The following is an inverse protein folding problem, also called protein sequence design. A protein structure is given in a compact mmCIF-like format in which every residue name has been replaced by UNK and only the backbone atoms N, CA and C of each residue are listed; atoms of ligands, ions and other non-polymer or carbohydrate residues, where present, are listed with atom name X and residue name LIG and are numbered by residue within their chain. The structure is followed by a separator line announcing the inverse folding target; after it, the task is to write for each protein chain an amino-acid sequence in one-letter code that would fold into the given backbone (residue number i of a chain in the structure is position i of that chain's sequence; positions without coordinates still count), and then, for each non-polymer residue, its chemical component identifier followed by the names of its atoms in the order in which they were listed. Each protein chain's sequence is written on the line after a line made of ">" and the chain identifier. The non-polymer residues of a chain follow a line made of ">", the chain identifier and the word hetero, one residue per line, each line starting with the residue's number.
data_IF_787970969452
#
_entry.id   IF_787970969452
#
_cell.length_a   1.000
_cell.length_b   1.000
_cell.length_c   1.000
_cell.angle_alpha   90.00
_cell.angle_beta   90.00
_cell.angle_gamma   90.00
#
_symmetry.space_group_name_H-M   'P 1'
#
loop_
_entity.id
_entity.type
_entity.pdbx_description
1 polymer ?
#
# COMPACT_ATOMS: atom_id res chain seq x y z
N UNK A 1 -23.18 -12.57 1.56
CA UNK A 1 -23.16 -11.69 2.59
C UNK A 1 -24.54 -11.80 3.26
N UNK A 2 -25.23 -12.23 4.55
CA UNK A 2 -26.71 -12.89 4.80
C UNK A 2 -27.49 -11.69 5.43
N UNK A 3 -26.78 -10.39 6.18
CA UNK A 3 -27.07 -9.93 6.95
C UNK A 3 -27.35 -8.04 6.57
N UNK A 4 -27.60 -7.75 5.15
CA UNK A 4 -27.00 -6.96 4.82
C UNK A 4 -26.05 -6.55 5.00
N UNK A 5 -25.50 -5.24 3.73
CA UNK A 5 -23.65 -4.36 4.35
C UNK A 5 -24.56 -2.89 4.03
N UNK A 6 -24.16 -2.30 4.76
CA UNK A 6 -24.12 -0.55 4.56
C UNK A 6 -22.90 0.25 3.94
N UNK A 7 -21.47 -0.67 4.12
CA UNK A 7 -20.33 -0.32 3.38
C UNK A 7 -19.03 -1.76 3.53
N UNK A 8 -18.81 -1.72 2.35
CA UNK A 8 -18.21 -2.89 1.57
C UNK A 8 -16.23 -2.10 1.02
N UNK A 9 -15.65 -2.58 1.88
CA UNK A 9 -14.39 -2.28 1.83
C UNK A 9 -13.69 -3.78 1.41
N UNK A 10 -12.73 -3.01 0.30
CA UNK A 10 -12.14 -4.40 -0.43
C UNK A 10 -10.74 -4.38 -1.38
N UNK A 11 -10.38 -4.82 -1.89
CA UNK A 11 -9.40 -4.81 -2.85
C UNK A 11 -10.39 -5.48 -4.25
N UNK A 12 -9.31 -4.63 -5.47
CA UNK A 12 -10.37 -5.17 -6.61
C UNK A 12 -10.22 -6.82 -7.15
N UNK A 13 -9.24 -7.35 -6.73
CA UNK A 13 -9.38 -8.74 -7.17
C UNK A 13 -10.72 -10.00 -6.11
N UNK A 14 -10.49 -9.32 -5.13
CA UNK A 14 -11.59 -9.57 -4.07
C UNK A 14 -12.72 -9.45 -4.57
N UNK A 15 -13.03 -8.11 -4.90
CA UNK A 15 -14.21 -7.47 -4.95
C UNK A 15 -15.18 -8.24 -6.06
N UNK A 16 -14.35 -8.38 -7.16
CA UNK A 16 -14.48 -8.71 -8.21
C UNK A 16 -15.13 -10.31 -8.26
N UNK A 17 -14.07 -11.06 -7.23
CA UNK A 17 -14.23 -12.94 -6.99
C UNK A 17 -15.73 -12.90 -6.28
N UNK A 18 -15.70 -12.12 -5.49
CA UNK A 18 -17.50 -11.67 -4.92
C UNK A 18 -18.79 -11.21 -5.87
N UNK A 19 -18.36 -10.57 -6.65
CA UNK A 19 -19.70 -10.37 -7.78
C UNK A 19 -19.76 -11.65 -9.00
N UNK A 20 -18.43 -12.35 -9.17
CA UNK A 20 -18.38 -13.13 -10.42
C UNK A 20 -19.43 -14.50 -9.37
N UNK A 21 -19.36 -14.67 -8.23
CA UNK A 21 -19.87 -16.02 -7.01
C UNK A 21 -21.43 -15.27 -7.30
N UNK A 22 -21.65 -14.16 -7.44
CA UNK A 22 -22.93 -13.57 -7.35
C UNK A 22 -23.71 -13.49 -5.54
N UNK A 23 -22.59 -13.16 -4.93
CA UNK A 23 -22.49 -13.06 -3.25
C UNK A 23 -22.34 -11.70 -3.24
N UNK A 24 -21.95 -10.71 -3.81
CA UNK A 24 -22.14 -9.17 -4.25
C UNK A 24 -22.96 -8.72 -5.17
N UNK A 25 -23.83 -7.81 -4.39
CA UNK A 25 -24.57 -6.94 -5.61
C UNK A 25 -24.47 -5.59 -5.33
N UNK A 26 -24.26 -5.04 -6.20
CA UNK A 26 -23.73 -3.61 -6.72
C UNK A 26 -25.19 -2.24 -7.15
N UNK A 27 -26.15 -2.94 -7.38
CA UNK A 27 -26.95 -2.18 -8.01
C UNK A 27 -27.48 -1.36 -7.33
N UNK A 28 -27.33 -1.43 -5.78
CA UNK A 28 -28.04 -0.12 -4.72
C UNK A 28 -26.47 0.43 -4.50
N UNK A 29 -25.77 0.91 -4.87
CA UNK A 29 -24.50 1.48 -4.09
C UNK A 29 -24.94 3.26 -4.82
N UNK A 30 -24.76 4.09 -3.72
CA UNK A 30 -24.86 4.59 -3.51
C UNK A 30 -23.38 5.77 -3.87
N UNK A 31 -22.05 5.80 -3.64
CA UNK A 31 -21.29 5.91 -3.20
C UNK A 31 -19.87 5.30 -3.66
N UNK A 32 -19.02 5.23 -4.53
CA UNK A 32 -17.85 4.63 -4.50
C UNK A 32 -16.69 5.23 -4.33
N UNK A 33 -15.35 4.67 -3.75
CA UNK A 33 -14.24 5.37 -3.24
C UNK A 33 -13.04 4.50 -3.90
N UNK A 34 -12.64 5.30 -5.14
CA UNK A 34 -11.01 4.31 -5.05
C UNK A 34 -10.28 4.90 -4.75
N UNK A 35 -9.11 4.48 -3.94
CA UNK A 35 -8.06 5.35 -3.15
C UNK A 35 -6.84 4.69 -3.57
N UNK A 36 -5.65 5.34 -3.68
CA UNK A 36 -4.31 4.81 -4.05
C UNK A 36 -4.54 4.28 -6.00
N UNK A 37 -5.24 5.33 -6.45
CA UNK A 37 -5.99 4.77 -7.87
C UNK A 37 -4.52 4.31 -8.82
N UNK A 38 -3.74 5.10 -8.73
CA UNK A 38 -2.12 5.00 -9.56
C UNK A 38 -1.72 4.22 -9.15
N UNK A 39 -1.08 3.49 -7.87
CA UNK A 39 -1.23 2.27 -6.78
C UNK A 39 -1.39 1.10 -7.75
N UNK A 40 -2.77 1.16 -8.16
CA UNK A 40 -3.76 -0.04 -8.79
C UNK A 40 -3.28 0.18 -10.05
N UNK A 41 -3.21 0.80 -11.01
CA UNK A 41 -2.23 0.83 -12.15
C UNK A 41 -1.53 -0.02 -12.17
N UNK A 42 -0.27 0.47 -11.22
CA UNK A 42 0.66 -0.37 -10.76
C UNK A 42 0.82 -1.65 -10.76
N UNK A 43 -0.02 -2.04 -9.61
CA UNK A 43 -0.37 -3.96 -9.61
C UNK A 43 -0.93 -4.44 -10.53
N UNK A 44 -1.48 -3.72 -11.76
CA UNK A 44 -1.52 -4.06 -12.81
C UNK A 44 -3.73 -4.82 -12.93
N UNK A 45 -4.28 -3.71 -11.60
CA UNK A 45 -5.73 -4.24 -11.37
C UNK A 45 -6.54 -2.72 -11.96
N UNK A 46 -6.08 -2.63 -13.65
CA UNK A 46 -6.66 -1.70 -13.90
C UNK A 46 -8.14 -2.30 -14.78
N UNK A 47 -8.12 -3.43 -15.67
CA UNK A 47 -8.81 -3.76 -15.84
C UNK A 47 -10.33 -4.44 -14.89
N UNK A 48 -9.32 -4.85 -13.49
CA UNK A 48 -10.78 -5.28 -12.61
C UNK A 48 -11.71 -4.33 -12.05
N UNK A 49 -10.99 -3.29 -11.82
CA UNK A 49 -11.55 -1.92 -11.38
C UNK A 49 -12.57 -1.43 -12.23
N UNK A 50 -11.72 -1.47 -13.46
CA UNK A 50 -12.82 -1.24 -15.01
C UNK A 50 -14.32 -2.07 -14.51
N UNK A 51 -14.31 -3.09 -14.39
CA UNK A 51 -15.26 -4.59 -14.42
C UNK A 51 -16.12 -4.35 -13.30
N UNK A 52 -15.76 -4.14 -12.26
CA UNK A 52 -16.31 -3.56 -10.94
C UNK A 52 -17.51 -2.24 -11.02
N UNK A 53 -16.69 -0.90 -12.07
CA UNK A 53 -17.44 -0.06 -12.53
C UNK A 53 -18.40 -0.20 -13.20
N UNK A 54 -18.01 -1.16 -14.14
CA UNK A 54 -18.96 -1.21 -15.08
C UNK A 54 -20.36 -2.03 -14.65
N UNK A 55 -20.23 -2.68 -13.29
CA UNK A 55 -21.34 -3.31 -12.48
C UNK A 55 -22.14 -2.20 -11.90
N UNK A 56 -21.74 -1.55 -11.02
CA UNK A 56 -22.24 -0.52 -10.49
C UNK A 56 -22.68 0.62 -11.27
N UNK A 57 -22.80 0.79 -12.44
CA UNK A 57 -22.88 1.88 -13.32
C UNK A 57 -23.73 1.83 -14.57
N UNK A 58 -24.71 2.28 -15.01
CA UNK A 58 -25.65 2.34 -16.20
C UNK A 58 -24.88 3.31 -16.77
N UNK A 59 -25.11 2.96 -17.86
CA UNK A 59 -24.60 4.73 -19.52
C UNK A 59 -25.69 5.42 -19.27
N UNK A 60 -25.73 6.77 -18.88
CA UNK A 60 -26.47 7.64 -18.83
C UNK A 60 -27.26 7.75 -18.17
N UNK A 61 -27.17 7.18 -16.96
CA UNK A 61 -28.10 7.13 -15.44
C UNK A 61 -27.91 8.00 -14.91
N UNK A 62 -28.97 8.99 -14.06
CA UNK A 62 -28.54 10.10 -13.34
C UNK A 62 -28.36 9.04 -11.65
N UNK A 63 -28.80 8.35 -11.84
CA UNK A 63 -28.99 6.89 -10.34
C UNK A 63 -27.45 6.48 -10.39
N UNK A 64 -26.69 6.97 -11.18
CA UNK A 64 -24.99 6.66 -11.21
C UNK A 64 -24.42 7.27 -9.30
N UNK A 65 -23.97 6.09 -9.23
CA UNK A 65 -22.98 6.54 -7.53
C UNK A 65 -22.27 7.87 -8.22
N UNK A 66 -22.50 8.34 -6.57
CA UNK A 66 -21.24 9.62 -6.42
C UNK A 66 -19.48 8.94 -6.13
N UNK A 67 -18.93 8.89 -7.01
CA UNK A 67 -17.45 8.64 -7.40
C UNK A 67 -16.30 9.82 -6.74
N UNK A 68 -15.73 9.10 -5.59
CA UNK A 68 -14.80 10.05 -5.50
C UNK A 68 -13.27 9.22 -5.72
N UNK A 69 -12.28 9.82 -6.31
CA UNK A 69 -11.18 8.78 -6.63
C UNK A 69 -10.29 10.14 -6.10
N UNK A 70 -8.86 8.97 -5.19
CA UNK A 70 -8.09 9.47 -4.89
C UNK A 70 -6.72 8.62 -5.03
N UNK A 71 -5.72 9.90 -5.61
CA UNK A 71 -4.61 9.47 -6.42
C UNK A 71 -2.97 10.47 -6.10
N UNK A 72 -2.02 9.72 -5.83
CA UNK A 72 -0.94 10.21 -5.69
C UNK A 72 -0.22 11.17 -6.66
N UNK A 73 -0.52 10.48 -7.97
CA UNK A 73 -0.52 10.82 -9.46
C UNK A 73 -1.75 10.26 -10.08
N UNK A 74 -1.40 11.08 -11.43
CA UNK A 74 -1.93 10.84 -12.33
C UNK A 74 -1.91 10.87 -14.06
N UNK A 75 -1.46 9.24 -13.98
CA UNK A 75 -1.34 9.22 -15.42
C UNK A 75 -2.66 9.03 -16.16
N UNK A 76 -2.70 9.13 -17.73
CA UNK A 76 -3.39 9.10 -18.26
C UNK A 76 -4.71 8.19 -17.85
N UNK A 77 -4.46 7.15 -17.34
CA UNK A 77 -5.44 5.54 -17.18
C UNK A 77 -6.46 6.66 -15.99
N UNK A 78 -5.57 7.11 -15.18
CA UNK A 78 -6.31 7.96 -13.92
C UNK A 78 -7.47 9.09 -14.56
N UNK A 79 -6.92 9.83 -14.91
CA UNK A 79 -7.72 10.61 -16.15
C UNK A 79 -8.84 10.16 -16.73
N UNK A 80 -8.98 9.06 -17.23
CA UNK A 80 -9.84 7.94 -17.99
C UNK A 80 -10.62 7.39 -17.57
N UNK A 81 -10.24 6.85 -16.52
CA UNK A 81 -11.38 6.29 -15.17
C UNK A 81 -12.15 7.71 -14.89
N UNK A 82 -11.26 8.61 -14.52
CA UNK A 82 -11.75 10.00 -13.63
C UNK A 82 -13.04 10.42 -14.78
N UNK A 83 -12.81 10.76 -16.09
CA UNK A 83 -13.53 11.25 -16.88
C UNK A 83 -14.84 9.83 -17.10
N UNK A 84 -14.69 8.76 -17.51
CA UNK A 84 -15.58 8.03 -17.46
C UNK A 84 -16.67 7.24 -16.62
N UNK A 85 -16.13 7.22 -15.27
CA UNK A 85 -16.95 7.43 -14.45
C UNK A 85 -17.33 8.48 -13.47
N UNK A 86 -16.94 9.58 -13.70
CA UNK A 86 -17.45 10.52 -12.48
C UNK A 86 -18.09 11.47 -13.54
N UNK A 87 -19.03 12.09 -12.73
CA UNK A 87 -20.12 12.88 -13.01
C UNK A 87 -19.21 14.12 -14.00
N UNK A 88 -19.87 14.86 -14.70
CA UNK A 88 -19.57 15.44 -16.23
C UNK A 88 -18.71 16.78 -15.41
N UNK A 89 -19.23 17.48 -14.35
CA UNK A 89 -19.22 18.13 -13.41
C UNK A 89 -17.93 18.16 -11.93
N UNK A 90 -17.03 17.07 -12.26
CA UNK A 90 -16.59 16.76 -10.79
C UNK A 90 -15.41 17.68 -10.71
N UNK A 91 -15.27 18.01 -9.19
CA UNK A 91 -14.29 18.96 -8.36
C UNK A 91 -13.09 18.49 -8.89
N UNK A 92 -11.61 19.03 -8.82
CA UNK A 92 -10.57 18.11 -8.88
C UNK A 92 -9.62 19.05 -7.87
N UNK A 93 -9.60 18.60 -6.37
CA UNK A 93 -8.56 19.52 -5.59
C UNK A 93 -7.25 18.60 -5.90
N UNK A 94 -6.44 19.75 -5.90
CA UNK A 94 -5.09 19.34 -6.27
C UNK A 94 -4.16 20.17 -4.59
N UNK A 95 -3.48 19.59 -3.70
CA UNK A 95 -3.18 19.41 -2.81
C UNK A 95 -1.35 19.84 -3.02
N UNK A 96 -1.09 19.76 -4.32
CA UNK A 96 0.77 20.14 -4.40
C UNK A 96 0.78 20.71 -5.84
N UNK A 97 -0.31 21.22 -6.37
CA UNK A 97 -0.34 21.91 -7.18
C UNK A 97 0.93 22.34 -8.39
N UNK A 98 1.32 23.48 -8.42
CA UNK A 98 2.68 23.40 -9.44
C UNK A 98 3.93 23.16 -8.92
N UNK A 99 4.09 22.75 -7.69
CA UNK A 99 5.23 22.18 -7.10
C UNK A 99 5.62 20.87 -7.90
N UNK A 100 6.43 20.60 -8.51
CA UNK A 100 7.01 19.19 -9.30
C UNK A 100 7.76 18.48 -8.48
N UNK A 101 6.75 17.33 -7.50
CA UNK A 101 7.44 16.05 -7.03
C UNK A 101 8.64 16.46 -6.21
N UNK A 102 8.71 17.26 -5.09
CA UNK A 102 9.66 17.61 -3.97
C UNK A 102 9.70 16.55 -3.17
N UNK A 103 10.45 15.08 -3.27
CA UNK A 103 10.41 14.36 -2.09
C UNK A 103 10.50 15.36 -1.12
N UNK A 104 9.71 14.55 0.92
CA UNK A 104 9.65 15.41 1.54
C UNK A 104 10.76 16.03 1.94
N UNK A 105 10.98 17.30 2.26
CA UNK A 105 11.93 18.17 2.26
C UNK A 105 12.63 17.57 4.14
N UNK A 106 11.67 16.84 4.42
CA UNK A 106 12.18 16.57 6.08
C UNK A 106 12.65 15.20 5.85
N UNK A 107 13.01 14.49 4.50
CA UNK A 107 13.86 12.76 4.58
C UNK A 107 14.94 13.44 3.98
N UNK A 108 15.64 12.78 4.51
CA UNK A 108 17.35 12.36 3.81
C UNK A 108 17.47 11.19 3.66
N UNK A 109 17.85 11.45 2.07
CA UNK A 109 18.22 10.34 1.27
C UNK A 109 19.54 9.37 0.77
N UNK A 110 19.45 8.44 1.52
CA UNK A 110 21.38 8.00 0.78
C UNK A 110 21.13 6.77 0.18
N UNK A 111 22.23 6.88 -0.44
CA UNK A 111 22.59 5.37 -1.21
C UNK A 111 23.92 4.88 -1.19
N UNK A 112 23.85 3.63 -0.98
CA UNK A 112 25.11 2.53 0.04
C UNK A 112 25.26 1.44 -0.97
N UNK A 113 26.23 1.23 -1.69
CA UNK A 113 26.60 0.71 -2.75
C UNK A 113 26.90 -1.01 -2.03
N UNK A 114 26.78 -2.02 -2.18
CA UNK A 114 27.60 -3.20 -1.72
C UNK A 114 27.22 -4.64 -2.32
N UNK A 115 27.78 -5.42 -1.93
CA UNK A 115 27.70 -6.76 -2.90
C UNK A 115 26.67 -7.34 -2.09
N UNK A 116 25.95 -8.46 -2.83
CA UNK A 116 24.56 -8.99 -2.58
C UNK A 116 24.54 -10.19 -1.53
N UNK A 117 26.00 -10.65 -1.04
CA UNK A 117 25.89 -11.37 -0.06
C UNK A 117 26.65 -10.52 1.08
N UNK A 118 26.94 -9.11 1.14
CA UNK A 118 27.43 -8.07 2.49
C UNK A 118 25.84 -7.76 2.79
N UNK A 119 24.75 -7.39 2.12
CA UNK A 119 23.87 -6.65 2.34
C UNK A 119 22.88 -6.96 3.83
N UNK A 120 22.64 -7.94 4.20
CA UNK A 120 22.59 -7.98 5.23
C UNK A 120 23.20 -7.88 6.57
N UNK A 121 24.70 -7.52 6.44
CA UNK A 121 25.36 -6.87 7.74
C UNK A 121 25.58 -5.45 7.08
N UNK A 122 25.83 -4.91 6.05
CA UNK A 122 25.38 -3.54 5.80
C UNK A 122 24.00 -2.95 6.32
N UNK A 123 22.66 -3.66 5.87
CA UNK A 123 21.84 -3.31 6.73
C UNK A 123 21.96 -3.21 8.29
N UNK A 124 22.43 -4.30 8.61
CA UNK A 124 22.94 -4.24 10.37
C UNK A 124 23.25 -3.41 10.61
N UNK A 125 24.55 -2.60 10.31
CA UNK A 125 25.17 -1.57 10.63
C UNK A 125 24.53 -0.11 10.30
N UNK A 126 23.68 0.00 9.03
CA UNK A 126 23.32 1.55 9.15
C UNK A 126 22.31 1.26 9.91
N UNK A 127 21.24 0.25 10.53
CA UNK A 127 20.23 0.02 11.68
C UNK A 127 20.93 0.40 12.60
N UNK A 128 22.07 -0.21 13.08
CA UNK A 128 22.84 0.61 14.25
C UNK A 128 23.31 2.02 14.17
N UNK A 129 23.99 2.25 13.32
CA UNK A 129 24.49 4.21 13.17
C UNK A 129 23.09 5.26 13.03
N UNK A 130 22.29 4.90 12.42
CA UNK A 130 20.79 5.54 12.20
C UNK A 130 19.71 5.77 12.91
N UNK A 131 19.76 4.45 13.45
CA UNK A 131 18.13 4.17 14.48
C UNK A 131 18.87 3.85 15.86
N UNK A 132 20.11 3.29 16.08
CA UNK A 132 20.29 2.85 17.17
C UNK A 132 19.48 1.86 17.85
N UNK A 133 19.58 1.29 19.37
CA UNK A 133 18.97 0.75 20.10
C UNK A 133 17.15 0.84 20.20
N UNK A 134 16.94 1.83 19.97
CA UNK A 134 15.51 2.81 20.72
C UNK A 134 15.00 3.09 19.18
N UNK A 135 15.43 2.98 18.35
CA UNK A 135 14.70 3.64 16.88
C UNK A 135 14.31 2.69 16.21
N UNK A 136 13.21 3.12 15.67
CA UNK A 136 11.98 2.28 14.94
C UNK A 136 12.85 2.15 13.06
N UNK A 137 12.96 1.12 13.05
CA UNK A 137 13.49 0.78 11.36
C UNK A 137 12.37 0.18 10.77
N UNK A 138 11.79 0.25 9.36
CA UNK A 138 11.34 -0.62 8.28
C UNK A 138 12.27 -0.73 7.35
N UNK A 139 12.36 -2.00 7.16
CA UNK A 139 13.36 -2.55 6.03
C UNK A 139 12.19 -3.03 4.66
N UNK A 140 12.46 -2.72 3.45
CA UNK A 140 11.42 -3.00 2.73
C UNK A 140 12.35 -4.26 1.50
N UNK A 141 11.86 -4.94 1.64
CA UNK A 141 12.19 -6.26 0.55
C UNK A 141 11.62 -6.78 -0.58
N UNK A 142 11.88 -7.37 -1.27
CA UNK A 142 10.88 -7.67 -3.02
C UNK A 142 10.37 -8.79 -2.40
N UNK A 143 10.96 -9.79 -1.97
CA UNK A 143 10.01 -10.86 -1.60
C UNK A 143 9.77 -11.64 -0.14
N UNK A 144 8.74 -12.34 -0.17
CA UNK A 144 8.39 -12.31 1.48
C UNK A 144 9.78 -13.93 1.89
N UNK A 145 10.68 -14.60 0.61
CA UNK A 145 11.66 -15.27 1.36
C UNK A 145 12.84 -14.34 1.66
N UNK A 146 13.43 -13.31 1.59
CA UNK A 146 14.19 -12.52 1.59
C UNK A 146 13.20 -12.00 2.88
N UNK A 147 12.38 -11.43 3.02
CA UNK A 147 11.78 -10.71 4.27
C UNK A 147 11.71 -11.54 5.21
N UNK A 148 11.67 -12.65 5.77
CA UNK A 148 12.00 -13.92 6.76
C UNK A 148 13.39 -14.58 6.73
N UNK A 149 14.61 -14.57 5.81
CA UNK A 149 15.81 -13.96 5.68
C UNK A 149 16.53 -13.56 6.30
N UNK A 150 16.25 -11.81 6.65
CA UNK A 150 17.09 -10.66 7.04
C UNK A 150 16.06 -10.75 8.13
N UNK A 151 14.96 -11.24 8.81
CA UNK A 151 14.09 -10.69 9.61
C UNK A 151 14.82 -11.82 10.91
N UNK A 152 16.04 -13.21 10.38
CA UNK A 152 16.63 -13.79 10.94
C UNK A 152 18.02 -13.87 10.70
N UNK A 153 18.22 -12.82 9.87
CA UNK A 153 19.67 -12.53 10.06
C UNK A 153 20.40 -12.03 11.45
N UNK A 154 21.72 -13.00 11.56
CA UNK A 154 22.70 -12.42 13.06
C UNK A 154 22.97 -11.10 12.97
N UNK A 155 23.54 -10.83 11.73
CA UNK A 155 23.49 -9.29 11.52
C UNK A 155 22.77 -8.22 11.78
N UNK A 156 21.68 -8.47 12.08
CA UNK A 156 20.62 -7.43 12.32
C UNK A 156 20.32 -7.93 14.07
N UNK A 157 20.85 -7.25 14.61
CA UNK A 157 21.14 -7.74 16.13
C UNK A 157 20.21 -6.80 17.40
N UNK A 158 19.05 -5.54 16.28
CA UNK A 158 17.72 -5.73 16.81
C UNK A 158 16.48 -6.42 16.52
N UNK A 159 15.59 -6.49 17.81
CA UNK A 159 14.61 -7.98 17.45
C UNK A 159 13.91 -7.42 16.25
N UNK A 160 13.83 -8.65 15.55
CA UNK A 160 13.16 -8.07 14.25
C UNK A 160 11.83 -8.57 13.93
N UNK A 161 10.70 -9.05 12.91
CA UNK A 161 9.73 -9.08 12.77
C UNK A 161 9.24 -9.10 11.27
N UNK A 162 9.22 -10.08 10.52
CA UNK A 162 8.88 -10.01 9.10
C UNK A 162 7.21 -9.45 9.11
N UNK A 163 6.81 -9.25 7.84
CA UNK A 163 5.49 -8.74 7.59
C UNK A 163 5.14 -8.81 6.01
N UNK A 164 4.75 -9.93 5.20
CA UNK A 164 4.30 -10.19 3.93
C UNK A 164 3.25 -10.97 4.13
N UNK A 165 2.24 -11.13 2.66
CA UNK A 165 1.12 -11.65 2.36
C UNK A 165 0.97 -13.03 2.79
N UNK A 166 2.00 -13.77 2.74
CA UNK A 166 1.36 -15.29 3.68
C UNK A 166 1.20 -15.20 5.26
N UNK A 167 1.51 -13.73 5.70
CA UNK A 167 0.98 -13.90 6.95
C UNK A 167 -0.12 -13.81 7.38
N UNK A 168 -0.57 -14.94 8.03
CA UNK A 168 -2.58 -14.79 8.17
C UNK A 168 -2.51 -13.42 9.25
N UNK A 169 -3.81 -12.73 8.59
CA UNK A 169 -3.95 -11.39 9.00
C UNK A 169 -4.32 -11.31 10.41
N UNK A 170 -4.57 -12.14 11.33
CA UNK A 170 -4.76 -11.89 13.17
C UNK A 170 -3.04 -12.05 13.34
N UNK A 171 -2.13 -12.29 13.14
CA UNK A 171 -0.69 -12.15 13.08
C UNK A 171 -0.26 -11.39 12.93
N UNK A 172 -0.81 -10.43 11.12
CA UNK A 172 -0.36 -9.29 10.62
C UNK A 172 -0.47 -8.21 12.23
N UNK A 173 -1.75 -8.30 11.96
CA UNK A 173 -2.07 -7.02 13.04
C UNK A 173 -1.09 -7.28 14.62
N UNK A 174 -1.44 -8.77 15.10
CA UNK A 174 -0.30 -8.57 15.92
C UNK A 174 0.95 -7.96 16.49
N UNK A 175 1.56 -8.25 15.15
CA UNK A 175 3.11 -8.15 14.49
C UNK A 175 3.25 -6.28 14.20
N UNK A 176 1.84 -6.02 13.75
CA UNK A 176 2.00 -4.36 13.65
C UNK A 176 1.65 -3.43 14.93
N UNK A 177 0.94 -4.28 15.80
CA UNK A 177 0.63 -3.87 17.26
C UNK A 177 2.51 -4.05 18.07
N UNK A 178 2.82 -4.82 17.77
CA UNK A 178 4.09 -4.87 18.68
C UNK A 178 5.20 -4.00 17.95
N UNK A 179 5.12 -3.33 16.45
CA UNK A 179 5.78 -2.58 16.51
C UNK A 179 5.39 -1.37 16.81
N UNK A 180 4.38 -1.17 16.59
CA UNK A 180 3.64 0.35 17.21
C UNK A 180 3.86 0.76 18.89
N UNK A 181 3.69 -0.21 19.42
CA UNK A 181 4.43 -0.64 21.01
C UNK A 181 5.85 -0.44 21.01
N UNK A 182 6.61 -0.81 20.10
CA UNK A 182 7.86 -1.05 20.22
C UNK A 182 8.45 -2.26 21.18
N UNK A 183 7.68 -2.90 20.85
CA UNK A 183 8.14 -4.09 21.32
C UNK A 183 9.40 -5.43 20.64
N UNK A 184 9.27 -4.73 19.34
CA UNK A 184 10.41 -5.11 18.84
C UNK A 184 10.85 -3.65 17.86
N UNK A 185 11.99 -3.66 17.30
CA UNK A 185 12.66 -2.16 16.80
C UNK A 185 12.80 -2.24 15.12
N UNK A 186 12.65 -3.88 14.47
CA UNK A 186 12.79 -3.57 13.00
C UNK A 186 11.58 -4.58 12.69
N UNK A 187 11.26 -4.22 11.48
CA UNK A 187 10.09 -4.64 10.90
C UNK A 187 10.44 -4.70 9.22
N UNK A 188 10.55 -6.26 9.06
CA UNK A 188 11.15 -6.33 7.65
C UNK A 188 9.83 -6.73 6.62
N UNK A 189 9.37 -5.81 6.24
CA UNK A 189 8.14 -5.91 5.44
C UNK A 189 8.45 -5.64 3.79
N UNK A 190 7.70 -6.82 3.52
CA UNK A 190 7.52 -6.54 1.19
C UNK A 190 6.78 -5.03 0.95
N UNK A 191 6.81 -4.72 0.09
CA UNK A 191 5.91 -3.85 -0.70
C UNK A 191 4.48 -3.78 -0.61
N UNK A 192 3.89 -4.67 -0.65
CA UNK A 192 2.63 -5.35 -0.59
C UNK A 192 2.26 -5.31 0.80
N UNK A 193 2.75 -5.72 1.50
CA UNK A 193 2.54 -5.73 3.31
C UNK A 193 2.29 -4.33 3.91
N UNK A 194 3.34 -3.44 3.62
CA UNK A 194 3.24 -2.11 3.92
C UNK A 194 2.29 -1.22 3.40
N UNK A 195 1.70 -0.74 2.26
CA UNK A 195 0.52 -0.68 1.51
C UNK A 195 -0.85 -0.68 3.28
N UNK A 196 -1.41 0.77 3.07
CA UNK A 196 -1.95 0.84 4.37
C UNK A 196 -1.74 1.17 5.88
N UNK A 197 -0.35 0.75 5.67
CA UNK A 197 0.15 0.91 6.97
C UNK A 197 -0.18 1.94 7.57
N UNK A 198 -0.79 2.44 8.24
CA UNK A 198 -0.46 3.92 9.11
C UNK A 198 0.82 3.60 10.36
N UNK A 199 2.09 3.92 10.23
CA UNK A 199 2.69 3.41 10.95
C UNK A 199 3.51 5.02 11.83
N UNK A 200 3.09 5.20 12.82
CA UNK A 200 3.56 6.57 13.42
C UNK A 200 4.87 6.90 13.60
N UNK A 201 6.04 7.57 13.46
CA UNK A 201 7.52 7.65 13.65
C UNK A 201 8.59 6.98 13.63
N UNK A 202 8.88 6.24 12.16
CA UNK A 202 9.67 5.66 11.93
C UNK A 202 10.95 6.55 11.69
N UNK A 203 12.17 6.03 12.86
CA UNK A 203 13.24 6.84 12.29
C UNK A 203 14.32 6.12 11.31
N UNK A 204 13.83 5.27 10.53
CA UNK A 204 14.59 4.78 9.57
C UNK A 204 14.45 3.88 8.31
N UNK A 205 13.98 4.49 7.31
CA UNK A 205 13.33 3.77 6.05
C UNK A 205 14.70 3.13 5.58
N UNK A 206 15.05 1.79 5.40
CA UNK A 206 15.66 1.11 3.94
C UNK A 206 14.76 0.28 3.11
N UNK A 207 15.41 0.83 2.45
CA UNK A 207 15.50 -0.17 0.84
C UNK A 207 16.50 -1.56 0.68
N UNK A 208 16.10 -2.63 0.91
CA UNK A 208 17.09 -3.62 0.43
C UNK A 208 17.65 -3.74 -1.12
N UNK A 209 16.74 -3.19 -1.66
CA UNK A 209 17.37 -3.39 -3.12
C UNK A 209 17.16 -1.88 -3.72
N UNK A 210 17.25 -1.30 -4.36
CA UNK A 210 16.95 0.25 -5.08
C UNK A 210 15.79 0.06 -5.99
N UNK A 211 15.12 1.24 -5.78
CA UNK A 211 13.74 1.44 -6.61
C UNK A 211 13.86 0.75 -8.12
N UNK A 212 13.31 -0.05 -8.67
CA UNK A 212 12.69 -0.34 -9.74
C UNK A 212 12.76 1.16 -11.19
#
# INVERSE_FOLDING_TARGET
>A
MRSGIDILVGTPGRIKDHLQSGKLDLTKVKHVVLDEVDQMLDMGFAEQVEDILRVAYKKDSEDNPQTLLFSATCPHWVYDVAKKYMKSRYEQIDLIGKRTQKAATTVEHLAIECHWSQRAAVIGDVIQVYSGSHGRTIVFCETKKEANELALNASIKQDCQSLHGDIPQKQREITLKGFRNGTFKVLVATNVAARGLDIPEVDLVVQSSPPK
#
